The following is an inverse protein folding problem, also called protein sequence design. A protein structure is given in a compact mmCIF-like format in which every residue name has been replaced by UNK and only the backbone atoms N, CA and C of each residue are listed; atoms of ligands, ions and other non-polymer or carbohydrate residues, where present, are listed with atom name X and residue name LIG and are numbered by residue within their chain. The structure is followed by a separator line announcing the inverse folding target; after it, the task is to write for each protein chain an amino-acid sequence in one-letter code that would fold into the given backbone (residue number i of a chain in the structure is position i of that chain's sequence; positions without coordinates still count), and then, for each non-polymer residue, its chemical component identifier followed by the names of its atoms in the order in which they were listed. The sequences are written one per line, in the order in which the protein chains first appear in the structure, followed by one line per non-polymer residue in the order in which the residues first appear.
data_IF_302473013403
#
_entry.id   IF_302473013403
#
_cell.length_a   1.000
_cell.length_b   1.000
_cell.length_c   1.000
_cell.angle_alpha   90.00
_cell.angle_beta   90.00
_cell.angle_gamma   90.00
#
_symmetry.space_group_name_H-M   'P 1'
#
loop_
_entity.id
_entity.type
_entity.pdbx_description
1 polymer ?
#
# COMPACT_ATOMS: atom_id res chain seq x y z
N UNK A 1 6.37 11.03 -21.84
CA UNK A 1 6.20 9.54 -21.87
C UNK A 1 7.17 9.25 -21.11
N UNK A 2 6.64 8.06 -20.32
CA UNK A 2 7.28 7.17 -19.18
C UNK A 2 7.51 5.63 -20.14
N UNK A 3 8.56 4.93 -20.45
CA UNK A 3 8.68 4.01 -20.85
C UNK A 3 9.38 3.12 -19.75
N UNK A 4 8.78 1.64 -19.19
CA UNK A 4 8.90 0.88 -18.19
C UNK A 4 10.20 -0.13 -19.44
N UNK A 5 10.77 -0.02 -18.31
CA UNK A 5 12.03 -1.44 -19.05
C UNK A 5 12.53 -2.37 -17.58
N UNK A 6 12.40 -3.33 -17.73
CA UNK A 6 12.37 -4.82 -17.10
C UNK A 6 13.70 -5.20 -16.91
N UNK A 7 14.42 -6.03 -15.55
CA UNK A 7 15.22 -5.96 -15.79
C UNK A 7 15.87 -6.54 -14.23
N UNK A 8 16.85 -7.40 -13.90
CA UNK A 8 17.58 -7.62 -12.78
C UNK A 8 18.36 -6.98 -12.62
N UNK A 9 18.66 -6.39 -11.74
CA UNK A 9 19.38 -5.48 -10.85
C UNK A 9 20.44 -7.11 -9.93
N UNK A 10 22.27 -7.07 -10.58
CA UNK A 10 23.13 -7.66 -10.01
C UNK A 10 24.20 -6.92 -10.13
N UNK A 11 24.44 -6.88 -8.60
CA UNK A 11 25.19 -6.22 -8.13
C UNK A 11 25.24 -4.53 -8.34
N UNK A 12 26.13 -3.93 -9.66
CA UNK A 12 26.00 -2.48 -9.89
C UNK A 12 25.26 -2.10 -11.36
N UNK A 13 24.65 -3.58 -11.67
CA UNK A 13 24.49 -3.38 -13.67
C UNK A 13 23.38 -4.48 -13.62
N UNK A 14 22.16 -3.47 -14.32
CA UNK A 14 20.93 -3.97 -14.48
C UNK A 14 21.29 -5.09 -15.99
N UNK A 15 20.84 -6.50 -15.84
CA UNK A 15 20.36 -7.69 -16.73
C UNK A 15 19.02 -7.23 -17.39
N UNK A 16 18.93 -7.13 -18.29
CA UNK A 16 17.21 -6.43 -18.74
C UNK A 16 17.40 -7.64 -19.43
N UNK A 17 15.82 -8.14 -19.06
CA UNK A 17 15.24 -9.53 -19.50
C UNK A 17 13.98 -8.78 -21.33
N UNK A 18 14.29 -8.06 -21.65
CA UNK A 18 13.85 -7.35 -22.83
C UNK A 18 14.41 -6.27 -23.53
N UNK A 19 13.68 -5.48 -23.65
CA UNK A 19 14.40 -3.93 -24.39
C UNK A 19 14.83 -3.63 -23.29
N UNK A 20 16.08 -3.02 -24.25
CA UNK A 20 17.35 -2.28 -23.27
C UNK A 20 16.63 -0.68 -23.25
N UNK A 21 17.15 0.34 -22.48
CA UNK A 21 17.21 1.65 -23.11
C UNK A 21 18.19 1.88 -24.24
N UNK A 22 17.80 2.94 -25.04
CA UNK A 22 18.68 2.82 -26.46
C UNK A 22 20.35 3.37 -25.44
N UNK A 23 21.53 2.43 -26.16
CA UNK A 23 22.67 3.22 -25.68
C UNK A 23 22.99 4.52 -26.01
N UNK A 24 23.76 5.69 -25.28
CA UNK A 24 23.76 6.92 -25.41
C UNK A 24 24.30 7.40 -24.17
N UNK A 25 23.52 8.47 -23.83
CA UNK A 25 23.50 9.50 -22.85
C UNK A 25 23.49 8.71 -21.49
N UNK A 26 23.40 9.49 -20.76
CA UNK A 26 23.66 8.89 -18.90
C UNK A 26 22.03 9.03 -18.57
N UNK A 27 21.12 8.16 -18.55
CA UNK A 27 19.99 8.39 -18.12
C UNK A 27 19.47 8.04 -16.96
N UNK A 28 18.40 8.87 -16.37
CA UNK A 28 18.23 9.15 -15.00
C UNK A 28 16.39 7.89 -14.82
N UNK A 29 17.38 6.58 -13.54
CA UNK A 29 16.03 5.72 -13.79
C UNK A 29 15.79 5.75 -12.09
N UNK A 30 14.50 5.19 -12.17
CA UNK A 30 13.86 5.01 -10.86
C UNK A 30 13.20 3.55 -10.63
N UNK A 31 14.51 3.04 -9.79
CA UNK A 31 14.15 1.62 -9.73
C UNK A 31 13.41 1.39 -8.56
N UNK A 32 12.20 0.32 -8.74
CA UNK A 32 11.35 -0.44 -8.07
C UNK A 32 11.83 -1.67 -7.78
N UNK A 33 12.76 -1.49 -6.33
CA UNK A 33 12.51 -3.11 -5.91
C UNK A 33 11.66 -4.15 -5.37
N UNK A 34 11.45 -4.85 -6.26
CA UNK A 34 10.59 -6.16 -5.87
C UNK A 34 10.38 -6.92 -4.58
N UNK A 35 10.19 -6.88 -3.64
CA UNK A 35 10.94 -8.10 -2.43
C UNK A 35 9.80 -8.93 -3.08
N UNK A 36 10.45 -10.17 -3.78
CA UNK A 36 10.34 -11.57 -4.01
C UNK A 36 9.78 -12.19 -2.45
N UNK A 37 10.56 -12.23 -1.62
CA UNK A 37 10.36 -12.87 -0.67
C UNK A 37 9.53 -12.04 0.72
N UNK A 38 8.26 -11.63 0.80
CA UNK A 38 7.82 -11.24 1.60
C UNK A 38 8.26 -12.08 2.71
N UNK A 39 9.32 -11.77 4.16
CA UNK A 39 9.56 -12.39 4.86
C UNK A 39 8.38 -13.64 5.29
N UNK A 40 7.97 -14.91 5.28
CA UNK A 40 7.03 -15.84 5.49
C UNK A 40 6.55 -15.30 6.88
N UNK A 41 7.18 -15.09 7.70
CA UNK A 41 6.79 -14.75 9.22
C UNK A 41 6.42 -13.68 9.62
N UNK A 42 6.55 -12.56 8.72
CA UNK A 42 5.89 -11.22 8.66
C UNK A 42 4.22 -11.46 9.15
N UNK A 43 3.67 -11.92 8.03
CA UNK A 43 2.18 -12.35 8.68
C UNK A 43 1.91 -13.23 10.00
N UNK A 44 2.79 -14.21 10.28
CA UNK A 44 2.55 -14.71 11.66
C UNK A 44 3.25 -13.53 12.48
N UNK A 45 4.05 -13.09 12.53
CA UNK A 45 4.84 -11.86 13.77
C UNK A 45 3.48 -10.67 13.53
N UNK A 46 2.50 -10.18 12.36
CA UNK A 46 1.82 -9.92 12.67
C UNK A 46 0.67 -10.47 13.12
N UNK A 47 -0.06 -11.18 12.72
CA UNK A 47 -1.16 -12.11 13.08
C UNK A 47 -0.84 -12.07 14.97
N UNK A 48 0.33 -12.49 15.19
CA UNK A 48 0.49 -12.82 16.80
C UNK A 48 0.12 -11.03 17.57
N UNK A 49 0.99 -10.00 16.53
CA UNK A 49 0.65 -9.20 17.92
C UNK A 49 -0.71 -8.37 17.64
N UNK A 50 -1.07 -8.52 16.68
CA UNK A 50 -3.13 -8.13 16.89
C UNK A 50 -3.65 -8.82 17.44
N UNK A 51 -3.40 -10.34 17.74
CA UNK A 51 -4.06 -10.86 18.54
C UNK A 51 -3.65 -10.76 20.19
N UNK A 52 -2.56 -10.44 20.93
CA UNK A 52 -2.39 -9.78 21.81
C UNK A 52 -2.93 -8.76 21.97
N UNK A 53 -2.75 -7.60 21.30
CA UNK A 53 -3.80 -6.11 21.39
C UNK A 53 -5.00 -6.36 21.77
N UNK A 54 -5.77 -7.92 21.02
CA UNK A 54 -7.11 -7.66 21.24
C UNK A 54 -7.26 -8.61 22.55
N UNK A 55 -6.22 -9.09 23.33
CA UNK A 55 -6.45 -9.88 24.38
C UNK A 55 -6.37 -8.62 25.25
N UNK A 56 -5.43 -7.39 25.31
CA UNK A 56 -5.47 -6.43 26.23
C UNK A 56 -6.85 -5.66 26.08
N UNK A 57 -7.87 -5.62 25.73
CA UNK A 57 -9.11 -5.05 25.26
C UNK A 57 -9.26 -3.82 25.22
N UNK A 58 -8.33 -2.89 24.81
CA UNK A 58 -8.34 -1.72 25.01
C UNK A 58 -9.58 -1.60 23.35
N UNK A 59 -9.58 -2.32 22.62
CA UNK A 59 -10.89 -2.24 21.21
C UNK A 59 -11.24 -2.15 22.05
N UNK A 60 -12.32 -3.14 22.69
CA UNK A 60 -13.58 -2.91 23.88
C UNK A 60 -13.60 -1.57 24.25
N UNK A 61 -12.77 -1.02 24.79
CA UNK A 61 -13.02 0.58 25.81
C UNK A 61 -13.31 1.36 24.78
N UNK A 62 -13.26 1.03 23.61
CA UNK A 62 -13.44 2.98 22.03
C UNK A 62 -14.37 2.47 21.71
N UNK A 63 -15.62 1.82 22.58
CA UNK A 63 -17.46 1.50 21.94
C UNK A 63 -17.25 0.85 20.45
N UNK A 64 -18.58 1.19 20.35
CA UNK A 64 -18.51 0.90 18.34
C UNK A 64 -17.89 1.83 17.95
N UNK A 65 -16.68 1.07 16.75
CA UNK A 65 -15.70 1.67 16.40
C UNK A 65 -16.14 2.27 14.81
N UNK A 66 -17.55 1.93 14.91
CA UNK A 66 -18.70 2.60 13.34
C UNK A 66 -18.96 4.03 14.14
N UNK A 67 -19.69 3.97 15.03
CA UNK A 67 -19.61 5.21 16.17
C UNK A 67 -18.39 6.12 15.97
N UNK A 68 -17.41 5.82 16.44
CA UNK A 68 -16.47 6.50 16.69
C UNK A 68 -16.48 6.91 15.18
N UNK A 69 -16.03 6.60 14.09
CA UNK A 69 -15.71 6.67 12.66
C UNK A 69 -16.31 7.66 12.78
N UNK A 70 -17.79 8.22 12.66
CA UNK A 70 -18.68 8.86 12.21
C UNK A 70 -18.97 10.01 12.80
N UNK A 71 -18.13 9.82 14.29
CA UNK A 71 -18.04 11.03 14.92
C UNK A 71 -16.65 11.53 14.69
N UNK A 72 -15.65 11.26 14.42
CA UNK A 72 -13.87 11.96 13.96
C UNK A 72 -14.06 12.09 12.62
N UNK A 73 -14.74 11.44 11.44
CA UNK A 73 -15.05 11.69 10.41
C UNK A 73 -16.26 12.02 9.99
N UNK A 74 -16.30 13.70 10.27
CA UNK A 74 -17.78 14.02 9.49
C UNK A 74 -17.92 13.87 7.77
N UNK A 75 -19.17 12.90 8.11
CA UNK A 75 -19.41 12.62 6.74
C UNK A 75 -19.19 13.42 5.60
N UNK A 76 -18.21 13.36 4.55
CA UNK A 76 -17.78 14.22 3.58
C UNK A 76 -18.91 14.28 3.02
N UNK A 77 -19.46 14.73 2.42
CA UNK A 77 -20.36 14.99 1.19
C UNK A 77 -19.67 14.52 -0.25
N UNK A 78 -20.15 13.07 -0.23
CA UNK A 78 -19.90 12.90 -2.06
C UNK A 78 -20.13 13.85 -3.03
N UNK A 79 -18.91 14.31 -3.68
CA UNK A 79 -19.25 15.35 -4.65
C UNK A 79 -19.99 14.54 -5.50
N UNK A 80 -21.26 15.05 -5.97
CA UNK A 80 -21.77 14.47 -7.09
C UNK A 80 -23.20 13.93 -6.53
N UNK A 81 -23.37 13.77 -5.65
CA UNK A 81 -24.71 13.08 -5.05
C UNK A 81 -25.79 14.19 -4.60
N UNK A 82 -26.59 14.49 -5.35
CA UNK A 82 -28.04 15.09 -4.82
C UNK A 82 -28.83 14.46 -3.68
N UNK A 83 -28.61 15.28 -2.97
CA UNK A 83 -29.69 14.64 -1.58
C UNK A 83 -30.92 15.34 -2.20
N UNK A 84 -31.80 14.15 -3.26
CA UNK A 84 -33.00 14.51 -3.41
C UNK A 84 -33.59 13.62 -2.16
N UNK A 85 -34.66 14.34 -1.20
CA UNK A 85 -35.39 13.24 -0.99
C UNK A 85 -36.68 12.47 -1.63
N UNK A 86 -36.48 11.19 -1.25
CA UNK A 86 -38.12 10.72 -2.20
C UNK A 86 -38.81 11.35 -1.45
N UNK A 87 -39.58 12.15 -2.07
CA UNK A 87 -41.32 11.78 -1.56
C UNK A 87 -41.98 10.71 -1.92
#
# INVERSE_FOLDING_TARGET
MSRVYEGILKDDRIEWSGESPPPGRPVQIHAIVMNENPDPERGARMAASLSKLAECGTAKKFGDAVQWQRQVRRDRPLSGREDTPNQ
#
